data_IF_976339235082
#
_entry.id   IF_976339235082
#
_cell.length_a   1.000
_cell.length_b   1.000
_cell.length_c   1.000
_cell.angle_alpha   90.00
_cell.angle_beta   90.00
_cell.angle_gamma   90.00
#
_symmetry.space_group_name_H-M   'P 1'
#
loop_
_entity.id
_entity.type
_entity.pdbx_description
1 polymer ?
#
# COMPACT_ATOMS: atom_id res chain seq x y z
N UNK A 1 -4.52 -44.07 4.60
CA UNK A 1 -4.34 -43.57 3.40
C UNK A 1 -3.62 -42.09 4.38
N UNK A 2 -2.71 -41.44 4.02
CA UNK A 2 -1.88 -40.83 4.52
C UNK A 2 -2.74 -39.29 3.37
N UNK A 3 -3.00 -39.05 4.41
CA UNK A 3 -3.39 -37.77 3.44
C UNK A 3 -1.99 -36.86 3.52
N UNK A 4 -1.89 -36.31 2.34
CA UNK A 4 -0.45 -35.21 1.72
C UNK A 4 -1.23 -33.61 2.73
N UNK A 5 0.12 -33.67 3.53
CA UNK A 5 0.11 -31.98 3.97
C UNK A 5 0.46 -31.39 3.41
N UNK A 6 -1.09 -30.52 2.81
CA UNK A 6 -1.13 -29.16 1.94
C UNK A 6 0.05 -28.42 2.82
N UNK A 7 1.46 -28.52 1.95
CA UNK A 7 2.01 -27.10 2.30
C UNK A 7 1.77 -25.65 1.98
N UNK A 8 1.24 -25.14 3.32
CA UNK A 8 1.02 -23.51 3.07
C UNK A 8 2.13 -22.65 2.84
N UNK A 9 1.90 -21.89 2.07
CA UNK A 9 3.41 -21.35 1.30
C UNK A 9 3.68 -20.22 2.93
N UNK A 10 4.95 -19.86 3.32
CA UNK A 10 5.19 -18.66 3.50
C UNK A 10 5.35 -17.36 2.39
N UNK A 11 5.60 -16.25 3.13
CA UNK A 11 5.73 -15.21 2.27
C UNK A 11 6.70 -15.07 1.76
N UNK A 12 8.23 -15.83 2.16
CA UNK A 12 9.52 -16.18 1.10
C UNK A 12 8.81 -16.89 0.08
N UNK A 13 7.91 -18.25 0.45
CA UNK A 13 7.95 -18.78 -0.60
C UNK A 13 6.94 -18.19 -1.84
N UNK A 14 5.83 -17.08 -1.30
CA UNK A 14 5.39 -16.14 -2.17
C UNK A 14 6.29 -15.45 -3.22
N UNK A 15 7.39 -14.91 -2.57
CA UNK A 15 8.06 -13.92 -3.04
C UNK A 15 9.02 -14.86 -4.06
N UNK A 16 8.98 -16.21 -4.02
CA UNK A 16 9.95 -17.08 -5.00
C UNK A 16 9.27 -17.71 -5.66
N UNK A 17 7.34 -17.64 -5.75
CA UNK A 17 6.36 -18.39 -6.97
C UNK A 17 6.53 -17.12 -8.27
N UNK A 18 6.30 -18.28 -9.05
CA UNK A 18 6.33 -17.70 -10.44
C UNK A 18 5.76 -18.41 -11.31
N UNK A 19 4.69 -18.78 -11.94
CA UNK A 19 3.72 -19.53 -12.52
C UNK A 19 3.71 -18.86 -14.04
N UNK A 20 4.77 -18.37 -14.30
CA UNK A 20 5.27 -18.04 -15.95
C UNK A 20 3.74 -16.49 -16.32
N UNK A 21 3.38 -16.30 -15.32
CA UNK A 21 1.90 -15.40 -15.68
C UNK A 21 1.88 -13.80 -15.02
N UNK A 22 2.23 -13.11 -15.83
CA UNK A 22 1.73 -11.00 -15.05
C UNK A 22 0.73 -11.26 -14.20
N UNK A 23 0.60 -11.81 -12.99
CA UNK A 23 -0.58 -11.67 -12.38
C UNK A 23 -0.31 -11.24 -10.99
N UNK A 24 -0.78 -10.58 -9.98
CA UNK A 24 -0.78 -10.00 -8.49
C UNK A 24 -1.37 -11.09 -7.83
N UNK A 25 -0.92 -11.74 -6.66
CA UNK A 25 -1.50 -12.24 -5.79
C UNK A 25 -1.53 -11.93 -4.36
N UNK A 26 -2.73 -11.93 -3.48
CA UNK A 26 -2.74 -12.07 -2.33
C UNK A 26 -2.43 -13.30 -1.77
N UNK A 27 -1.63 -13.64 -0.32
CA UNK A 27 -1.05 -14.74 0.17
C UNK A 27 -2.05 -14.43 2.09
N UNK A 28 -3.30 -15.54 1.68
CA UNK A 28 -4.21 -15.32 2.31
C UNK A 28 -3.99 -17.03 3.45
N UNK A 29 -3.55 -17.09 4.70
CA UNK A 29 -3.76 -18.29 5.34
C UNK A 29 -2.60 -19.63 4.71
N UNK A 30 -1.37 -18.41 3.92
CA UNK A 30 -0.73 -19.64 3.47
C UNK A 30 -1.66 -19.99 1.56
N UNK A 31 -2.34 -19.61 0.78
CA UNK A 31 -2.83 -19.87 0.20
C UNK A 31 -2.63 -18.93 -0.84
N UNK A 32 -2.77 -18.74 -2.62
CA UNK A 32 -2.51 -17.70 -3.21
C UNK A 32 -3.75 -17.61 -3.49
N UNK A 33 -4.46 -16.33 -3.78
CA UNK A 33 -5.48 -15.47 -4.09
C UNK A 33 -5.07 -14.22 -4.91
N UNK A 34 -5.61 -14.92 -6.46
CA UNK A 34 -5.61 -13.85 -7.45
C UNK A 34 -6.26 -12.91 -7.39
N UNK A 35 -5.60 -11.49 -7.82
CA UNK A 35 -5.69 -10.32 -7.52
C UNK A 35 -6.23 -9.27 -8.78
N UNK A 36 -7.23 -8.90 -9.27
CA UNK A 36 -7.31 -7.96 -10.22
C UNK A 36 -6.26 -7.09 -10.79
N UNK A 37 -6.16 -6.73 -11.73
CA UNK A 37 -5.31 -5.52 -12.11
C UNK A 37 -5.52 -4.60 -11.53
N UNK A 38 -4.95 -3.30 -11.33
CA UNK A 38 -5.32 -2.18 -10.85
C UNK A 38 -5.44 -1.37 -12.37
N UNK A 39 -6.76 -0.52 -11.99
CA UNK A 39 -7.28 0.72 -13.18
C UNK A 39 -6.34 1.53 -14.35
N UNK A 40 -6.19 2.16 -14.80
CA UNK A 40 -5.43 2.89 -15.21
C UNK A 40 -5.64 4.42 -15.05
N UNK A 41 -7.17 4.38 -14.65
CA UNK A 41 -6.90 5.72 -13.94
C UNK A 41 -6.39 5.88 -12.51
N UNK A 42 -6.57 4.58 -11.26
CA UNK A 42 -5.80 4.61 -10.56
C UNK A 42 -4.62 4.69 -10.78
N UNK A 43 -3.61 4.45 -11.46
CA UNK A 43 -2.31 4.10 -11.72
C UNK A 43 -1.83 5.04 -12.20
N UNK A 44 -3.09 6.08 -12.51
CA UNK A 44 -3.12 7.65 -13.52
C UNK A 44 -2.71 8.90 -12.15
N UNK A 45 -3.67 8.37 -10.99
CA UNK A 45 -3.20 9.19 -9.76
C UNK A 45 -2.31 8.57 -8.65
N UNK A 46 -1.58 7.23 -8.75
CA UNK A 46 -0.34 7.44 -8.15
C UNK A 46 1.06 7.69 -8.93
N UNK A 47 0.83 7.78 -10.28
CA UNK A 47 1.84 8.28 -11.18
C UNK A 47 1.69 9.98 -10.73
N UNK A 48 0.56 10.88 -10.85
CA UNK A 48 1.01 12.13 -10.41
C UNK A 48 1.23 12.97 -9.31
N UNK A 49 1.08 11.97 -7.85
CA UNK A 49 1.41 11.62 -6.79
C UNK A 49 3.06 10.90 -7.04
N UNK A 50 3.71 10.25 -7.52
CA UNK A 50 4.91 10.18 -7.58
C UNK A 50 5.71 11.58 -7.99
N UNK A 51 4.80 11.94 -8.99
CA UNK A 51 5.68 13.51 -9.84
C UNK A 51 5.64 14.22 -8.59
N UNK A 52 4.89 14.66 -8.29
CA UNK A 52 4.79 16.03 -6.91
C UNK A 52 5.76 15.30 -5.43
N UNK A 53 5.97 14.08 -5.26
CA UNK A 53 6.74 13.45 -4.15
C UNK A 53 8.27 13.76 -4.57
N UNK A 54 8.47 13.57 -5.57
CA UNK A 54 9.78 13.72 -6.78
C UNK A 54 10.48 14.67 -6.71
N UNK A 55 10.04 15.86 -5.59
CA UNK A 55 10.49 17.24 -5.84
C UNK A 55 11.14 16.98 -3.97
N UNK A 56 10.98 15.98 -3.34
CA UNK A 56 10.87 15.94 -1.81
C UNK A 56 11.81 14.81 -1.75
N UNK A 57 11.93 14.06 -2.61
CA UNK A 57 12.65 12.62 -2.37
C UNK A 57 13.05 11.52 -3.84
N UNK A 58 14.28 11.36 -3.30
CA UNK A 58 15.09 10.51 -5.17
C UNK A 58 13.84 9.24 -5.17
N UNK A 59 13.97 9.51 -6.51
CA UNK A 59 12.62 8.95 -7.48
C UNK A 59 12.70 7.30 -7.52
N UNK A 60 14.13 6.94 -7.26
CA UNK A 60 14.05 5.67 -6.56
C UNK A 60 13.53 5.26 -5.54
N UNK A 61 13.13 5.97 -4.52
CA UNK A 61 12.68 5.79 -3.22
C UNK A 61 10.94 5.90 -3.23
N UNK A 62 10.48 6.05 -4.92
CA UNK A 62 9.11 5.83 -4.90
C UNK A 62 8.52 4.75 -5.87
N UNK A 63 8.29 3.57 -5.32
CA UNK A 63 7.83 2.70 -5.98
C UNK A 63 6.03 2.87 -6.09
N UNK A 64 5.52 2.26 -7.09
CA UNK A 64 4.28 2.56 -7.47
C UNK A 64 3.73 0.71 -8.51
N UNK A 65 3.14 0.19 -7.47
CA UNK A 65 2.18 -1.17 -7.98
C UNK A 65 3.34 -2.45 -7.93
N UNK A 66 4.93 -1.86 -7.77
CA UNK A 66 5.32 -3.47 -8.04
C UNK A 66 6.10 -3.90 -6.93
N UNK A 67 5.78 -3.21 -5.30
CA UNK A 67 6.41 -3.22 -4.29
C UNK A 67 5.73 -4.16 -3.12
N UNK A 68 6.01 -5.23 -2.78
CA UNK A 68 5.78 -6.21 -1.49
C UNK A 68 5.51 -5.87 -0.32
N UNK A 69 5.02 -5.49 0.43
CA UNK A 69 4.80 -5.24 2.06
C UNK A 69 4.24 -6.62 2.85
N UNK A 70 5.43 -7.26 3.35
CA UNK A 70 5.07 -8.19 4.81
C UNK A 70 4.04 -7.49 5.80
N UNK A 71 3.24 -7.89 6.13
CA UNK A 71 2.57 -7.36 6.97
C UNK A 71 2.15 -8.86 7.99
N UNK A 72 1.06 -7.92 9.43
CA UNK A 72 1.07 -8.67 10.51
C UNK A 72 -0.23 -9.78 9.43
N UNK A 73 -0.30 -11.12 10.00
CA UNK A 73 -1.43 -12.04 9.99
C UNK A 73 -2.64 -11.37 10.53
N UNK A 74 -3.82 -11.45 10.09
CA UNK A 74 -4.94 -11.04 10.71
C UNK A 74 -6.02 -12.10 10.10
N UNK A 75 -6.91 -12.99 11.23
CA UNK A 75 -7.77 -13.86 10.71
C UNK A 75 -8.32 -12.96 9.44
N UNK A 76 -8.24 -14.23 8.15
CA UNK A 76 -8.94 -13.51 6.46
C UNK A 76 -8.48 -12.53 6.03
N UNK A 77 -7.04 -11.91 6.61
CA UNK A 77 -6.61 -11.04 5.51
C UNK A 77 -5.38 -11.59 5.02
N UNK A 78 -4.59 -10.69 4.33
CA UNK A 78 -3.28 -11.32 3.79
C UNK A 78 -2.08 -10.88 4.45
N UNK A 79 -0.98 -11.72 4.00
CA UNK A 79 0.07 -11.40 4.77
C UNK A 79 0.89 -10.64 3.50
N UNK A 80 0.67 -10.31 2.85
CA UNK A 80 1.09 -9.34 2.29
C UNK A 80 0.30 -8.00 1.77
N UNK A 81 0.97 -7.01 1.18
CA UNK A 81 0.60 -5.97 0.58
C UNK A 81 0.78 -5.21 -0.35
N UNK A 82 0.67 -4.78 -1.61
CA UNK A 82 1.08 -4.43 -2.82
C UNK A 82 0.81 -3.52 -2.96
N UNK A 83 0.98 -1.97 -2.31
CA UNK A 83 0.11 -0.54 -2.51
C UNK A 83 0.04 -0.16 -4.06
N UNK A 84 -0.39 1.00 -3.88
CA UNK A 84 -0.43 1.48 -5.36
C UNK A 84 0.72 2.72 -5.42
N UNK A 85 1.39 3.64 -4.36
CA UNK A 85 2.17 3.76 -4.12
C UNK A 85 2.53 3.97 -2.57
N UNK A 86 4.32 3.46 -2.84
CA UNK A 86 4.97 3.63 -1.41
C UNK A 86 6.31 4.34 -1.45
N UNK A 87 6.82 5.12 -0.52
CA UNK A 87 7.85 5.48 -0.51
C UNK A 87 8.77 4.90 0.66
N UNK A 88 9.74 4.98 0.66
CA UNK A 88 11.05 3.53 0.69
C UNK A 88 11.58 4.67 1.82
N UNK A 89 11.81 4.26 3.34
CA UNK A 89 12.84 4.51 3.76
C UNK A 89 14.38 3.98 3.70
N UNK A 90 15.09 5.22 4.13
CA UNK A 90 16.53 4.73 3.94
C UNK A 90 17.28 3.78 4.25
N UNK A 91 17.91 2.79 3.49
CA UNK A 91 18.50 1.53 3.56
C UNK A 91 16.93 0.65 2.83
N UNK A 92 16.60 0.87 2.54
CA UNK A 92 15.34 0.32 1.60
C UNK A 92 16.01 -0.70 0.50
N UNK A 93 16.91 0.67 -0.36
CA UNK A 93 17.34 0.25 -2.18
C UNK A 93 17.78 -1.15 -1.44
N UNK A 94 19.31 -0.95 -0.80
CA UNK A 94 20.53 -1.28 -0.25
C UNK A 94 19.54 -3.52 0.31
N UNK A 95 18.46 -2.70 0.90
CA UNK A 95 18.11 -4.09 1.82
C UNK A 95 17.09 -5.25 0.63
N UNK A 96 16.81 -4.30 -0.39
CA UNK A 96 16.22 -5.36 -1.17
C UNK A 96 16.93 -5.33 -2.14
N UNK A 97 18.27 -4.84 -2.38
CA UNK A 97 19.14 -6.18 -3.25
C UNK A 97 19.88 -6.63 -2.62
N UNK A 98 20.08 -6.55 -1.27
CA UNK A 98 20.74 -7.99 -0.39
C UNK A 98 19.70 -8.79 -0.49
N UNK A 99 18.43 -9.25 -0.75
CA UNK A 99 17.93 -10.36 -0.77
C UNK A 99 17.27 -10.40 -2.52
N UNK A 100 17.79 -9.53 -3.06
CA UNK A 100 17.28 -9.80 -4.31
C UNK A 100 15.80 -9.95 -4.67
N UNK A 101 15.09 -8.95 -4.19
CA UNK A 101 13.77 -9.37 -4.06
C UNK A 101 13.18 -7.56 -4.26
N UNK A 102 11.89 -7.55 -4.40
CA UNK A 102 10.93 -6.44 -4.75
C UNK A 102 10.46 -6.09 -3.27
N UNK A 103 11.02 -6.58 -2.09
CA UNK A 103 10.03 -6.41 -1.10
C UNK A 103 10.85 -5.81 0.30
N UNK A 104 9.58 -5.24 1.06
CA UNK A 104 9.69 -5.04 2.72
C UNK A 104 9.61 -5.64 3.48
N UNK A 105 9.90 -6.69 4.03
CA UNK A 105 10.13 -7.87 5.14
C UNK A 105 9.99 -7.61 6.63
N UNK A 106 9.25 -8.49 7.21
CA UNK A 106 8.49 -7.51 8.37
C UNK A 106 10.36 -7.12 9.47
N UNK A 107 11.23 -7.74 9.53
CA UNK A 107 12.58 -7.69 9.58
C UNK A 107 13.29 -6.04 9.18
N UNK A 108 12.67 -5.80 8.57
CA UNK A 108 13.13 -4.46 8.01
C UNK A 108 12.30 -3.06 8.59
N UNK A 109 12.58 -2.24 8.42
CA UNK A 109 11.64 -0.79 8.56
C UNK A 109 10.81 -1.18 7.88
N UNK A 110 9.79 -0.05 8.68
CA UNK A 110 8.48 -0.11 7.89
C UNK A 110 8.46 0.98 6.92
N UNK A 111 8.13 1.18 5.51
CA UNK A 111 8.30 2.53 4.55
C UNK A 111 7.92 3.42 5.05
N UNK A 112 8.42 4.82 4.64
CA UNK A 112 8.23 6.68 4.93
C UNK A 112 6.38 6.07 5.03
N UNK A 113 5.65 5.78 3.66
CA UNK A 113 4.36 6.45 3.23
C UNK A 113 4.34 5.67 2.53
N UNK A 114 2.36 5.20 2.65
CA UNK A 114 1.71 4.27 1.55
C UNK A 114 0.83 4.86 1.17
N UNK A 115 0.59 5.03 -0.03
CA UNK A 115 -0.97 5.54 -0.46
C UNK A 115 -1.88 4.14 -1.47
N UNK A 116 -2.61 3.90 -1.17
CA UNK A 116 -3.93 3.48 -1.60
C UNK A 116 -5.07 4.31 -2.53
N UNK A 117 -5.09 3.95 -3.42
CA UNK A 117 -6.45 4.30 -4.56
C UNK A 117 -7.71 4.04 -4.55
N UNK A 118 -8.68 4.04 -3.98
CA UNK A 118 -10.06 2.98 -3.58
C UNK A 118 -10.31 2.85 -4.76
N UNK A 119 -10.55 1.37 -5.03
CA UNK A 119 -11.39 0.76 -6.13
C UNK A 119 -13.47 1.25 -6.02
N UNK A 120 -13.79 1.74 -6.63
CA UNK A 120 -15.27 2.04 -6.46
C UNK A 120 -16.36 1.01 -5.78
N UNK A 121 -17.17 1.64 -5.00
CA UNK A 121 -18.12 1.55 -4.32
C UNK A 121 -19.00 2.15 -4.22
N UNK A 122 -20.21 1.27 -3.98
CA UNK A 122 -21.40 1.95 -3.98
C UNK A 122 -22.07 2.27 -2.39
N UNK A 123 -21.35 1.16 -1.46
CA UNK A 123 -21.54 1.32 -0.11
C UNK A 123 -20.61 1.18 0.66
N UNK A 124 -20.61 1.68 2.37
CA UNK A 124 -19.27 1.53 3.35
C UNK A 124 -18.96 -0.13 3.73
N UNK A 125 -20.29 -0.80 3.16
CA UNK A 125 -20.16 -2.28 3.49
C UNK A 125 -19.67 -2.80 2.43
N UNK A 126 -19.26 -2.45 1.41
CA UNK A 126 -18.59 -3.20 0.59
C UNK A 126 -16.93 -3.83 0.38
N UNK A 127 -16.67 -4.43 -0.02
CA UNK A 127 -15.40 -5.66 0.00
C UNK A 127 -14.05 -3.86 -0.41
N UNK A 128 -14.06 -3.72 -1.35
CA UNK A 128 -13.47 -2.40 -2.04
C UNK A 128 -13.11 -1.50 -0.89
N UNK A 129 -14.30 -0.91 -0.12
CA UNK A 129 -14.50 0.35 0.90
C UNK A 129 -13.40 -0.37 2.34
N UNK A 130 -13.89 -1.63 2.88
CA UNK A 130 -12.89 -1.63 3.89
C UNK A 130 -12.37 -2.55 3.93
N UNK A 131 -11.53 -2.90 2.38
CA UNK A 131 -9.86 -3.40 2.13
C UNK A 131 -9.05 -1.92 2.61
N UNK A 132 -9.59 -0.96 2.23
CA UNK A 132 -8.68 0.12 1.55
C UNK A 132 -8.68 0.94 3.28
N UNK A 133 -10.26 1.11 3.76
CA UNK A 133 -10.21 2.35 5.65
C UNK A 133 -10.30 1.37 6.59
N UNK A 134 -9.91 -0.07 6.38
CA UNK A 134 -10.23 -1.19 8.11
C UNK A 134 -9.17 -1.93 7.33
N UNK A 135 -9.06 -3.15 6.79
CA UNK A 135 -8.13 -3.83 6.92
C UNK A 135 -6.92 -3.39 6.82
N UNK A 136 -6.32 -2.79 5.38
CA UNK A 136 -5.32 -2.18 5.35
C UNK A 136 -4.56 -0.90 6.00
N UNK A 137 -5.71 -0.28 6.70
CA UNK A 137 -4.99 1.01 7.56
C UNK A 137 -4.65 0.09 8.84
N UNK A 138 -5.61 -1.31 9.34
CA UNK A 138 -4.79 -2.05 10.75
C UNK A 138 -3.75 -2.98 10.74
N UNK A 139 -3.67 -3.15 8.70
CA UNK A 139 -2.49 -4.02 8.97
C UNK A 139 -1.01 -2.53 9.21
N UNK A 140 -1.12 -1.56 7.78
CA UNK A 140 -0.33 -0.43 7.88
C UNK A 140 0.26 0.22 9.58
N UNK A 141 -1.25 0.17 10.19
CA UNK A 141 -0.96 0.93 11.62
C UNK A 141 -0.03 -0.08 12.53
N UNK A 142 -0.34 -1.84 12.59
CA UNK A 142 0.56 -2.56 13.02
C UNK A 142 1.58 -2.74 12.77
N UNK A 143 1.53 -2.58 11.32
CA UNK A 143 3.37 -2.73 10.93
C UNK A 143 4.04 -1.45 10.80
N UNK A 144 3.59 -0.14 12.03
CA UNK A 144 4.02 1.04 11.94
C UNK A 144 4.34 2.22 10.89
N UNK A 145 3.86 1.85 9.31
CA UNK A 145 4.13 3.30 8.76
C UNK A 145 3.49 4.36 8.97
N UNK A 146 4.76 5.56 9.40
CA UNK A 146 4.40 6.31 9.59
C UNK A 146 3.52 7.24 9.34
N UNK A 147 3.13 7.12 8.29
CA UNK A 147 1.82 8.04 7.17
C UNK A 147 1.55 6.93 5.94
N UNK A 148 0.16 6.92 5.96
CA UNK A 148 -1.17 6.21 5.45
C UNK A 148 -2.21 6.95 4.24
N UNK A 149 -2.38 7.11 3.30
CA UNK A 149 -3.63 7.54 2.46
C UNK A 149 -4.24 6.92 1.61
N UNK A 150 -5.24 7.30 2.04
CA UNK A 150 -6.08 7.08 1.17
C UNK A 150 -7.20 7.94 0.29
N UNK A 151 -6.65 7.65 -1.07
CA UNK A 151 -7.28 8.41 -1.87
C UNK A 151 -8.41 8.21 -2.19
N UNK A 152 -9.56 8.76 -2.17
CA UNK A 152 -10.77 8.09 -2.65
C UNK A 152 -11.97 8.78 -3.85
N UNK A 153 -11.53 8.23 -4.93
CA UNK A 153 -12.50 9.27 -5.72
C UNK A 153 -13.90 9.15 -5.91
N UNK A 154 -14.29 7.91 -5.09
CA UNK A 154 -16.00 7.78 -5.02
C UNK A 154 -16.53 8.74 -4.20
N UNK A 155 -15.67 9.28 -2.87
CA UNK A 155 -15.87 10.06 -2.22
C UNK A 155 -15.88 11.64 -2.32
N UNK A 156 -14.71 11.80 -3.11
CA UNK A 156 -14.45 13.25 -3.99
C UNK A 156 -13.21 13.43 -2.35
N UNK A 157 -12.46 12.78 -1.91
CA UNK A 157 -11.63 13.20 -0.51
C UNK A 157 -10.18 12.49 -0.64
N UNK A 158 -9.14 12.63 0.24
CA UNK A 158 -7.91 12.38 0.33
C UNK A 158 -7.92 12.12 1.85
N UNK A 159 -7.77 11.26 2.86
CA UNK A 159 -8.03 10.97 3.83
C UNK A 159 -6.14 10.53 4.61
N UNK A 160 -6.00 11.42 4.95
CA UNK A 160 -4.30 10.98 5.24
C UNK A 160 -4.13 10.77 7.29
N UNK A 161 -3.87 9.92 7.50
CA UNK A 161 -3.30 8.92 8.60
C UNK A 161 -1.89 8.93 8.96
N UNK A 162 -1.90 9.85 10.27
CA UNK A 162 -0.64 9.61 10.21
C UNK A 162 -0.34 8.84 12.08
N UNK A 163 0.75 8.36 11.83
CA UNK A 163 0.73 7.34 13.73
C UNK A 163 1.56 8.22 14.27
N UNK A 164 0.00 8.18 15.24
CA UNK A 164 1.01 8.99 16.75
C UNK A 164 0.48 7.96 18.12
N UNK A 165 1.54 8.22 18.69
CA UNK A 165 1.47 6.76 20.22
C UNK A 165 0.76 5.56 19.43
N UNK A 166 1.57 5.35 18.43
CA UNK A 166 0.64 3.78 18.14
C UNK A 166 -0.39 3.73 17.57
N UNK A 167 -1.11 4.73 17.20
CA UNK A 167 -2.42 4.51 16.55
C UNK A 167 -2.66 5.49 15.31
N UNK A 168 -3.60 5.78 14.08
CA UNK A 168 -3.63 6.06 13.35
C UNK A 168 -4.52 7.20 13.73
N UNK A 169 -4.16 8.49 13.38
CA UNK A 169 -5.36 9.73 13.82
C UNK A 169 -5.06 9.97 12.04
N UNK A 170 -6.62 10.22 11.75
CA UNK A 170 -7.27 10.85 10.08
C UNK A 170 -7.69 12.17 10.10
N UNK A 171 -6.77 12.73 9.44
CA UNK A 171 -7.39 14.10 8.84
C UNK A 171 -8.07 13.69 7.25
N UNK A 172 -9.34 14.61 6.78
CA UNK A 172 -9.98 14.83 5.50
C UNK A 172 -9.70 15.78 4.42
N UNK A 173 -9.20 16.15 3.56
CA UNK A 173 -8.92 16.70 2.70
C UNK A 173 -9.61 16.86 1.10
N UNK A 174 -10.58 17.62 0.82
CA UNK A 174 -11.69 17.68 -0.22
C UNK A 174 -11.37 19.15 -1.02
N UNK A 175 -11.93 18.81 -2.26
CA UNK A 175 -11.60 20.13 -3.08
C UNK A 175 -10.08 20.66 -3.16
N UNK A 176 -10.22 21.81 -2.94
CA UNK A 176 -8.86 22.93 -3.17
C UNK A 176 -7.99 23.12 -1.54
N UNK A 177 -8.53 22.60 -0.85
CA UNK A 177 -7.56 22.12 0.27
C UNK A 177 -6.21 21.62 0.23
N UNK A 178 -5.30 21.93 0.39
CA UNK A 178 -3.76 21.79 0.92
C UNK A 178 -3.75 20.84 1.62
N UNK A 179 -3.32 19.07 0.73
CA UNK A 179 -2.81 18.17 1.42
C UNK A 179 -1.82 18.39 2.66
N UNK A 180 -1.93 17.71 4.09
CA UNK A 180 -0.96 18.12 5.33
C UNK A 180 -0.31 16.45 5.40
N UNK A 181 0.97 16.61 4.67
CA UNK A 181 1.65 15.63 4.87
C UNK A 181 2.52 16.09 6.27
N UNK A 182 2.84 14.56 7.06
CA UNK A 182 3.42 14.83 8.24
C UNK A 182 5.13 14.47 7.63
N UNK A 183 4.86 13.43 7.20
CA UNK A 183 6.22 13.51 6.21
C UNK A 183 7.11 14.07 5.13
N UNK A 184 6.33 14.74 4.45
CA UNK A 184 6.61 15.72 3.41
C UNK A 184 5.44 17.04 4.07
N UNK A 185 6.01 17.84 5.06
CA UNK A 185 5.72 19.16 5.06
C UNK A 185 5.48 20.80 4.34
N UNK A 186 6.51 20.42 3.47
CA UNK A 186 6.67 20.83 2.47
C UNK A 186 5.80 20.96 1.34
N UNK A 187 5.13 19.51 1.12
CA UNK A 187 4.09 19.38 0.17
C UNK A 187 2.83 20.06 -0.32
N UNK A 188 3.48 20.92 -1.19
CA UNK A 188 1.84 21.74 -1.66
C UNK A 188 1.36 21.15 -2.76
N UNK A 189 0.28 19.97 -2.49
CA UNK A 189 -0.80 18.84 -2.81
C UNK A 189 -2.13 19.25 -2.73
N UNK A 190 -3.33 19.93 -3.35
CA UNK A 190 -4.33 20.21 -3.42
C UNK A 190 -5.16 18.64 -3.61
N UNK A 191 -6.15 18.60 -2.45
CA UNK A 191 -6.99 16.98 -3.10
C UNK A 191 -7.43 16.85 -4.12
N UNK A 192 -8.04 18.05 -4.95
CA UNK A 192 -8.50 17.76 -6.30
C UNK A 192 -7.30 17.25 -7.52
N UNK A 193 -6.08 18.22 -7.27
CA UNK A 193 -5.32 17.31 -8.15
C UNK A 193 -4.79 15.74 -7.69
N UNK A 194 -4.62 15.39 -6.80
CA UNK A 194 -4.52 14.02 -6.13
C UNK A 194 -5.53 13.29 -6.67
N UNK A 195 -6.67 13.99 -6.87
CA UNK A 195 -8.05 12.83 -7.21
C UNK A 195 -8.27 13.02 -9.10
N UNK A 196 -7.74 13.96 -9.13
CA UNK A 196 -8.06 14.04 -10.81
C UNK A 196 -6.78 13.12 -11.83
N UNK A 197 -7.46 12.12 -12.88
CA UNK A 197 -6.34 11.52 -13.39
C UNK A 197 -6.30 11.98 -14.60
#
# INVERSE_FOLDING_TARGET
MTQAKVRLLSFDDYLAYDDGLDKNYELINGELLEVPPETEENAYRAFSLLLALSEFVDIRRIKVQKLEIEVFAFPGMPLNRQPDLTVLAEGHIEQMADINQMAIKRFMDPPLMVVEVVSPYSSQSEANYRRDYIDKRQQFEQRKVPEYWIVDPTAQQVSVLVLVNGAYQASVFEGSQIIQSAVFPELSVTANVVLSA
#
